data_IF_952524286533
#
_entry.id   IF_952524286533
#
_cell.length_a   1.000
_cell.length_b   1.000
_cell.length_c   1.000
_cell.angle_alpha   90.00
_cell.angle_beta   90.00
_cell.angle_gamma   90.00
#
_symmetry.space_group_name_H-M   'P 1'
#
loop_
_entity.id
_entity.type
_entity.pdbx_description
1 polymer ?
#
# COMPACT_ATOMS: atom_id res chain seq x y z
N UNK A 1 1.41 19.64 9.89
CA UNK A 1 0.07 19.21 11.45
C UNK A 1 0.49 17.79 10.80
N UNK A 2 0.05 16.80 11.93
CA UNK A 2 -0.47 15.83 12.11
C UNK A 2 -1.78 15.95 13.11
N UNK A 3 -2.87 15.07 12.13
CA UNK A 3 -4.16 14.95 13.13
C UNK A 3 -4.48 13.61 13.25
N UNK A 4 -4.75 13.28 14.18
CA UNK A 4 -5.21 11.54 14.74
C UNK A 4 -6.87 11.48 13.92
N UNK A 5 -6.94 10.18 13.40
CA UNK A 5 -8.20 9.66 12.78
C UNK A 5 -8.81 8.32 13.50
N UNK A 6 -10.56 8.34 13.44
CA UNK A 6 -10.43 7.10 13.93
C UNK A 6 -11.68 7.09 12.18
N UNK A 7 -11.13 5.49 12.40
CA UNK A 7 -11.74 5.09 10.48
C UNK A 7 -12.63 3.61 10.98
N UNK A 8 -14.17 4.01 11.00
CA UNK A 8 -14.85 2.95 11.25
C UNK A 8 -14.54 1.70 9.80
N UNK A 9 -13.90 0.67 9.90
CA UNK A 9 -13.97 -0.57 9.45
C UNK A 9 -14.55 -1.96 9.55
N UNK A 10 -14.08 -2.76 8.86
CA UNK A 10 -14.32 -4.38 8.62
C UNK A 10 -13.45 -5.13 8.51
N UNK A 11 -13.56 -6.20 9.23
CA UNK A 11 -12.29 -7.18 9.11
C UNK A 11 -12.63 -8.92 8.46
N UNK A 12 -12.90 -8.87 6.98
CA UNK A 12 -13.55 -9.27 6.33
C UNK A 12 -11.81 -10.23 6.14
N UNK A 13 -11.92 -12.16 6.37
CA UNK A 13 -11.05 -12.80 6.34
C UNK A 13 -10.15 -12.78 4.82
N UNK A 14 -10.93 -12.57 3.67
CA UNK A 14 -10.88 -13.20 2.64
C UNK A 14 -11.45 -11.97 1.49
N UNK A 15 -11.16 -11.64 0.11
CA UNK A 15 -11.60 -11.34 -0.54
C UNK A 15 -13.03 -11.21 -1.07
N UNK A 16 -13.28 -13.05 -1.10
CA UNK A 16 -14.31 -13.35 -1.19
C UNK A 16 -15.65 -12.79 0.15
N UNK A 17 -14.80 -12.87 1.45
CA UNK A 17 -15.99 -11.97 1.70
C UNK A 17 -16.63 -10.52 2.00
N UNK A 18 -15.31 -9.89 0.74
CA UNK A 18 -15.37 -8.60 0.38
C UNK A 18 -16.68 -8.66 -0.62
N UNK A 19 -16.45 -9.83 -1.35
CA UNK A 19 -17.55 -9.66 -2.78
C UNK A 19 -18.59 -10.35 -2.10
N UNK A 20 -18.76 -11.27 -1.20
CA UNK A 20 -20.58 -12.05 -1.12
C UNK A 20 -20.61 -11.31 -0.11
N UNK A 21 -20.39 -10.74 0.95
CA UNK A 21 -21.27 -10.04 2.32
C UNK A 21 -20.15 -9.72 3.60
N UNK A 22 -19.49 -8.45 2.81
CA UNK A 22 -18.81 -7.58 3.58
C UNK A 22 -19.77 -7.22 4.85
N UNK A 23 -20.80 -6.57 4.99
CA UNK A 23 -21.70 -6.36 5.89
C UNK A 23 -21.83 -7.30 6.98
N UNK A 24 -21.39 -8.81 6.77
CA UNK A 24 -21.59 -9.59 7.86
C UNK A 24 -20.54 -10.27 8.14
N UNK A 25 -19.45 -9.05 7.98
CA UNK A 25 -18.01 -9.01 8.42
C UNK A 25 -17.86 -8.38 10.31
N UNK A 26 -17.18 -8.63 11.10
CA UNK A 26 -16.54 -7.72 12.10
C UNK A 26 -16.47 -6.39 11.58
N UNK A 27 -16.72 -5.77 12.78
CA UNK A 27 -17.03 -4.32 13.11
C UNK A 27 -15.42 -4.37 13.34
N UNK A 28 -14.66 -2.63 13.19
CA UNK A 28 -13.61 -2.36 13.92
C UNK A 28 -13.00 -0.97 13.35
N UNK A 29 -12.35 -0.09 14.17
CA UNK A 29 -12.31 1.12 14.27
C UNK A 29 -10.99 0.96 13.78
N UNK A 30 -10.32 1.46 12.77
CA UNK A 30 -8.33 1.80 12.66
C UNK A 30 -8.25 2.97 12.78
N UNK A 31 -7.06 2.98 13.63
CA UNK A 31 -6.23 4.48 13.47
C UNK A 31 -5.88 4.68 12.38
N UNK A 32 -5.58 6.32 12.13
CA UNK A 32 -4.71 6.75 11.02
C UNK A 32 -4.37 8.22 11.47
N UNK A 33 -3.43 8.26 10.78
CA UNK A 33 -2.30 9.60 10.88
C UNK A 33 -2.38 10.43 9.34
N UNK A 34 -3.35 11.63 9.47
CA UNK A 34 -3.10 12.48 8.19
C UNK A 34 -2.12 13.90 8.68
N UNK A 35 -0.88 14.00 8.09
CA UNK A 35 -0.02 14.19 8.09
C UNK A 35 -0.62 15.60 6.47
N UNK A 36 -0.49 16.75 7.13
CA UNK A 36 -0.51 17.79 5.91
C UNK A 36 0.70 18.67 5.56
N UNK A 37 1.09 18.56 4.63
CA UNK A 37 1.95 19.56 4.06
C UNK A 37 1.80 21.15 4.38
N UNK A 38 2.75 22.09 4.51
CA UNK A 38 2.09 23.36 4.37
C UNK A 38 1.58 23.96 3.30
N UNK A 39 0.85 24.89 3.56
CA UNK A 39 0.14 25.65 2.36
C UNK A 39 -1.60 25.92 2.48
N UNK A 40 -2.05 25.67 1.19
CA UNK A 40 -3.61 25.94 1.08
C UNK A 40 -3.88 24.61 0.33
N UNK A 41 -4.85 24.08 0.50
CA UNK A 41 -5.40 22.80 -0.12
C UNK A 41 -5.98 23.15 -1.48
N UNK A 42 -6.54 21.96 -2.13
CA UNK A 42 -6.84 20.79 -1.74
C UNK A 42 -5.59 20.24 -2.21
N UNK A 43 -5.11 18.97 -1.30
CA UNK A 43 -3.36 18.92 -1.55
C UNK A 43 -4.09 17.55 -2.15
N UNK A 44 -2.95 16.78 -3.33
CA UNK A 44 -2.90 15.20 -3.30
C UNK A 44 -2.19 14.88 -1.98
N UNK A 45 -3.28 13.70 -2.21
CA UNK A 45 -3.10 13.12 -0.28
C UNK A 45 -2.46 11.06 -1.14
N UNK A 46 -2.10 10.44 -0.35
CA UNK A 46 -1.40 9.35 -0.52
C UNK A 46 -1.74 8.38 1.09
N UNK A 47 -2.66 7.59 0.71
CA UNK A 47 -3.08 6.48 1.90
C UNK A 47 -1.59 5.55 1.85
N UNK A 48 -1.07 5.69 2.82
CA UNK A 48 0.29 4.85 3.10
C UNK A 48 -0.04 3.28 3.70
N UNK A 49 0.25 2.47 3.22
CA UNK A 49 -0.33 1.40 4.33
C UNK A 49 1.24 0.13 4.50
N UNK A 50 1.48 -0.14 5.80
CA UNK A 50 2.77 -0.87 6.45
C UNK A 50 2.37 -2.16 5.58
N UNK A 51 3.50 -2.42 6.16
CA UNK A 51 4.15 -4.13 5.54
C UNK A 51 3.57 -5.44 7.11
N UNK A 52 3.91 -6.39 6.38
CA UNK A 52 3.83 -7.22 7.75
C UNK A 52 4.45 -7.33 9.10
N UNK A 53 5.66 -6.58 8.93
CA UNK A 53 6.05 -6.27 10.61
C UNK A 53 6.00 -4.75 10.91
N UNK A 54 4.65 -4.04 10.09
CA UNK A 54 4.11 -2.69 11.12
C UNK A 54 5.36 -1.57 10.12
N UNK A 55 4.80 -0.80 11.11
CA UNK A 55 5.42 0.58 10.60
C UNK A 55 6.75 0.68 10.32
N UNK A 56 8.36 1.13 9.76
CA UNK A 56 9.56 1.32 9.97
C UNK A 56 10.13 2.23 9.78
N UNK A 57 11.43 2.52 9.67
CA UNK A 57 12.19 3.65 9.46
C UNK A 57 11.92 4.25 8.21
N UNK A 58 12.49 3.41 7.03
CA UNK A 58 12.48 3.60 5.94
C UNK A 58 11.20 3.94 4.91
N UNK A 59 10.00 3.47 5.97
CA UNK A 59 8.44 4.16 5.26
C UNK A 59 8.77 5.83 5.77
N UNK A 60 8.72 6.08 6.41
CA UNK A 60 8.81 7.42 7.03
C UNK A 60 9.59 8.14 5.94
N UNK A 61 10.87 7.51 5.27
CA UNK A 61 11.97 8.44 4.77
C UNK A 61 10.92 8.49 3.56
N UNK A 62 10.35 7.73 2.76
CA UNK A 62 9.48 7.80 1.64
C UNK A 62 8.16 9.07 2.14
N UNK A 63 7.29 8.66 3.16
CA UNK A 63 6.02 10.04 4.13
C UNK A 63 6.88 11.08 3.60
N UNK A 64 8.16 11.63 4.48
CA UNK A 64 8.90 12.70 4.63
C UNK A 64 9.26 13.22 2.86
N UNK A 65 9.53 12.30 2.26
CA UNK A 65 9.90 12.86 0.46
C UNK A 65 8.58 13.13 -0.08
N UNK A 66 7.64 12.72 0.87
CA UNK A 66 6.29 13.39 -0.42
C UNK A 66 5.42 14.52 0.80
N UNK A 67 5.40 14.69 1.35
CA UNK A 67 5.08 16.13 2.54
C UNK A 67 6.27 16.99 2.07
N UNK A 68 7.50 16.75 1.55
CA UNK A 68 8.17 17.66 0.88
C UNK A 68 8.15 18.34 -0.14
N UNK A 69 6.99 17.63 -1.08
CA UNK A 69 6.73 17.46 -2.12
C UNK A 69 5.19 18.23 -2.37
N UNK A 70 4.74 18.72 -1.24
CA UNK A 70 3.11 19.09 -0.95
C UNK A 70 1.61 18.30 -0.72
N UNK A 71 2.65 17.03 -0.85
CA UNK A 71 1.09 16.19 -0.89
C UNK A 71 1.09 15.85 0.41
N UNK A 72 0.07 15.85 1.04
CA UNK A 72 -0.83 14.65 2.06
C UNK A 72 -0.72 13.17 2.34
N UNK A 73 -0.23 12.97 2.94
CA UNK A 73 -0.07 11.45 3.94
C UNK A 73 -0.89 10.93 4.82
N UNK A 74 -1.82 10.34 4.60
CA UNK A 74 -2.76 9.59 5.81
C UNK A 74 -1.74 8.02 6.05
N UNK A 75 -1.36 7.97 7.30
CA UNK A 75 -0.94 6.76 7.65
C UNK A 75 -2.02 5.87 8.44
N UNK A 76 -2.43 4.82 7.99
CA UNK A 76 -3.10 3.22 8.39
C UNK A 76 -1.85 2.92 9.16
N UNK A 77 -2.96 2.20 10.67
CA UNK A 77 -2.57 1.30 11.38
C UNK A 77 -3.73 0.19 11.26
N UNK A 78 -3.22 -0.96 10.28
CA UNK A 78 -4.25 -2.10 10.76
C UNK A 78 -4.17 -2.84 11.38
N UNK A 79 -3.09 -2.89 12.26
CA UNK A 79 -2.95 -3.84 13.29
C UNK A 79 -3.58 -3.25 14.66
N UNK A 80 -3.24 -2.07 15.08
CA UNK A 80 -3.28 -1.56 16.57
C UNK A 80 -5.29 -2.01 17.36
N UNK A 81 -6.04 -1.55 16.22
CA UNK A 81 -7.04 -2.51 16.46
C UNK A 81 -7.43 -4.00 16.86
N UNK A 82 -6.48 -4.78 16.11
CA UNK A 82 -6.82 -6.10 15.72
C UNK A 82 -5.85 -6.45 17.27
N UNK A 83 -4.99 -5.87 18.10
CA UNK A 83 -4.49 -5.95 19.44
C UNK A 83 -3.51 -6.92 18.39
N UNK A 84 -2.44 -6.71 17.68
CA UNK A 84 -1.29 -7.19 16.82
C UNK A 84 -0.36 -6.30 16.72
N UNK A 85 0.78 -6.41 16.57
CA UNK A 85 2.16 -5.60 16.35
C UNK A 85 2.60 -6.21 15.17
N UNK A 86 2.87 -7.20 14.33
CA UNK A 86 3.36 -7.99 13.45
C UNK A 86 2.29 -8.99 12.82
N UNK A 87 2.28 -9.50 11.62
CA UNK A 87 1.26 -10.22 11.04
C UNK A 87 2.88 -11.92 10.75
N UNK A 88 4.03 -11.84 10.75
CA UNK A 88 5.24 -12.28 10.35
C UNK A 88 4.91 -13.82 10.90
N UNK A 89 4.76 -14.25 11.57
CA UNK A 89 4.80 -15.48 12.59
C UNK A 89 3.03 -16.35 11.83
N UNK A 90 2.23 -15.12 11.71
CA UNK A 90 0.99 -15.48 11.01
C UNK A 90 0.12 -14.45 10.17
N UNK A 91 0.31 -14.89 8.82
CA UNK A 91 -0.24 -13.96 8.00
C UNK A 91 -1.57 -14.23 7.99
N UNK A 92 -2.25 -14.67 9.13
CA UNK A 92 -4.25 -14.95 8.81
C UNK A 92 -4.49 -13.80 9.63
N UNK A 93 -3.84 -13.62 11.03
CA UNK A 93 -3.94 -13.07 11.89
C UNK A 93 -4.88 -11.54 11.64
N UNK A 94 -3.89 -10.55 10.45
CA UNK A 94 -4.71 -9.46 9.84
C UNK A 94 -4.16 -9.74 8.32
N UNK A 95 -4.97 -9.99 7.46
CA UNK A 95 -5.40 -10.25 6.14
C UNK A 95 -5.42 -9.05 5.27
N UNK A 96 -4.51 -9.26 4.14
CA UNK A 96 -4.44 -8.35 3.07
C UNK A 96 -6.27 -7.54 3.16
N UNK A 97 -7.11 -8.56 3.01
CA UNK A 97 -8.31 -8.28 3.10
C UNK A 97 -9.12 -7.13 4.18
N UNK A 98 -8.74 -7.37 4.86
CA UNK A 98 -8.62 -6.60 6.02
C UNK A 98 -8.08 -5.38 5.67
N UNK A 99 -7.05 -5.33 5.50
CA UNK A 99 -6.51 -3.63 4.90
C UNK A 99 -6.57 -3.01 3.28
N UNK A 100 -7.29 -3.83 2.68
CA UNK A 100 -7.90 -3.07 1.23
C UNK A 100 -9.29 -2.50 1.89
N UNK A 101 -10.09 -3.10 2.86
CA UNK A 101 -10.75 -2.28 3.20
C UNK A 101 -11.10 -0.96 4.10
N UNK A 102 -9.62 -1.53 4.98
CA UNK A 102 -9.30 -0.27 6.11
C UNK A 102 -9.16 1.13 4.91
N UNK A 103 -8.07 0.49 3.72
CA UNK A 103 -7.96 1.75 3.30
C UNK A 103 -9.27 2.32 2.07
N UNK A 104 -9.98 2.01 1.62
CA UNK A 104 -11.30 2.10 1.14
C UNK A 104 -11.71 3.13 2.48
N UNK A 105 -12.15 2.66 3.52
CA UNK A 105 -13.00 3.50 3.98
C UNK A 105 -11.92 4.58 4.53
N UNK A 106 -10.59 5.06 4.65
CA UNK A 106 -9.65 5.69 5.20
C UNK A 106 -9.75 6.63 3.69
N UNK A 107 -10.11 6.17 2.62
CA UNK A 107 -10.48 6.66 1.72
C UNK A 107 -11.59 7.82 1.65
N UNK A 108 -12.85 7.12 1.75
CA UNK A 108 -14.22 7.36 1.87
C UNK A 108 -14.32 8.69 3.28
N UNK A 109 -13.26 8.76 3.91
CA UNK A 109 -13.11 9.57 5.19
C UNK A 109 -12.64 10.65 4.36
N UNK A 110 -11.25 10.80 4.15
CA UNK A 110 -10.69 11.75 3.13
C UNK A 110 -11.20 12.06 2.12
N UNK A 111 -12.00 11.43 0.94
CA UNK A 111 -12.50 12.82 1.10
C UNK A 111 -13.85 13.70 0.60
N UNK A 112 -13.80 13.87 2.01
CA UNK A 112 -15.13 14.31 2.92
C UNK A 112 -14.27 15.63 3.45
N UNK A 113 -13.31 15.66 3.69
CA UNK A 113 -12.10 16.43 3.65
C UNK A 113 -11.75 17.78 2.08
N UNK A 114 -12.24 19.04 2.58
CA UNK A 114 -12.05 20.18 1.22
C UNK A 114 -10.28 20.39 1.19
N UNK A 115 -9.71 20.01 2.07
CA UNK A 115 -8.66 19.84 1.95
C UNK A 115 -7.42 18.87 1.03
N UNK A 116 -7.95 17.85 0.72
CA UNK A 116 -7.62 16.56 -0.19
C UNK A 116 -8.59 16.47 -1.19
N UNK A 117 -7.61 16.62 -1.90
CA UNK A 117 -7.72 16.60 -3.95
C UNK A 117 -7.75 14.96 -4.01
N UNK A 118 -6.93 14.71 -5.06
CA UNK A 118 -6.96 13.24 -5.75
C UNK A 118 -6.28 12.32 -4.50
N UNK A 119 -6.65 11.43 -4.66
CA UNK A 119 -5.95 10.15 -3.38
C UNK A 119 -5.72 8.73 -4.07
N UNK A 120 -4.41 8.42 -3.72
CA UNK A 120 -3.39 7.22 -4.22
C UNK A 120 -3.04 6.48 -2.90
N UNK A 121 -2.86 5.21 -3.41
CA UNK A 121 -2.23 4.48 -2.03
C UNK A 121 -1.26 4.07 -2.99
N UNK A 122 -0.27 4.04 -1.21
CA UNK A 122 0.94 3.37 -1.20
C UNK A 122 1.19 2.27 0.05
N UNK A 123 1.97 1.14 -0.60
CA UNK A 123 2.19 0.27 0.39
C UNK A 123 3.47 -0.31 0.12
N UNK A 124 4.23 -1.20 1.41
CA UNK A 124 4.82 -2.02 1.31
C UNK A 124 4.62 -3.45 1.61
N UNK A 125 4.94 -4.51 1.09
CA UNK A 125 4.97 -6.11 1.08
C UNK A 125 2.99 -6.29 1.33
N UNK A 126 3.02 -6.63 2.23
CA UNK A 126 1.57 -6.74 2.72
C UNK A 126 0.89 -5.71 2.36
N UNK A 127 1.17 -4.52 2.79
CA UNK A 127 1.09 -3.05 2.26
C UNK A 127 0.68 -2.85 1.02
N UNK A 128 1.77 -3.14 -0.07
CA UNK A 128 1.68 -3.35 -1.31
C UNK A 128 1.27 -4.36 -1.88
N UNK A 129 0.84 -5.95 -1.45
CA UNK A 129 -0.49 -6.26 -1.84
C UNK A 129 -1.90 -5.67 -2.35
N UNK A 130 -2.06 -4.73 -1.03
CA UNK A 130 -2.92 -4.10 -0.76
C UNK A 130 -3.03 -2.93 -1.73
N UNK A 131 -2.12 -2.17 -2.03
CA UNK A 131 -2.25 -0.90 -3.29
C UNK A 131 -1.91 -1.42 -4.19
N UNK A 132 -1.67 -3.19 -4.67
CA UNK A 132 -1.90 -3.75 -5.91
C UNK A 132 -3.30 -3.97 -6.51
N UNK A 133 -4.01 -4.89 -5.11
CA UNK A 133 -5.28 -5.53 -5.70
C UNK A 133 -6.70 -4.54 -5.27
N UNK A 134 -6.05 -3.30 -4.49
CA UNK A 134 -7.11 -2.27 -4.39
C UNK A 134 -7.43 -1.72 -5.93
N UNK A 135 -6.88 -1.97 -6.98
CA UNK A 135 -6.91 -1.42 -8.26
C UNK A 135 -8.07 -2.75 -9.07
N UNK A 136 -8.10 -3.42 -8.42
CA UNK A 136 -8.96 -4.83 -9.29
C UNK A 136 -10.46 -4.16 -9.29
N UNK A 137 -11.04 -4.46 -10.01
CA UNK A 137 -12.51 -3.80 -10.39
C UNK A 137 -13.63 -3.97 -9.73
N UNK A 138 -13.92 -5.33 -9.53
CA UNK A 138 -14.43 -5.93 -8.49
C UNK A 138 -14.66 -5.47 -7.27
N UNK A 139 -13.68 -5.59 -6.60
CA UNK A 139 -13.27 -4.96 -5.31
C UNK A 139 -13.71 -3.41 -5.41
N UNK A 140 -13.38 -2.82 -6.39
CA UNK A 140 -13.64 -1.35 -6.42
C UNK A 140 -15.16 -1.13 -6.76
N UNK A 141 -16.03 -1.65 -7.06
CA UNK A 141 -17.54 -1.78 -7.33
C UNK A 141 -18.25 -1.99 -6.28
N UNK A 142 -17.63 -2.01 -5.00
CA UNK A 142 -18.14 -3.09 -4.30
C UNK A 142 -17.88 -2.05 -2.83
N UNK A 143 -16.89 -1.64 -2.86
CA UNK A 143 -16.06 -0.62 -1.80
C UNK A 143 -16.08 0.60 -2.03
N UNK A 144 -16.31 1.10 -3.36
CA UNK A 144 -16.74 2.68 -4.02
C UNK A 144 -15.45 3.40 -4.75
N UNK A 145 -15.64 4.30 -4.64
CA UNK A 145 -14.69 5.06 -5.36
C UNK A 145 -13.45 4.31 -6.12
N UNK A 146 -12.52 4.15 -6.96
CA UNK A 146 -10.82 3.96 -7.42
C UNK A 146 -10.41 4.60 -6.33
N UNK A 147 -8.66 4.33 -6.21
CA UNK A 147 -7.79 5.61 -6.23
C UNK A 147 -7.05 6.14 -7.36
N UNK A 148 -6.57 7.65 -7.40
CA UNK A 148 -6.17 7.96 -8.50
C UNK A 148 -4.65 7.55 -8.66
N UNK A 149 -4.24 6.65 -8.26
CA UNK A 149 -3.05 6.05 -8.83
C UNK A 149 -2.28 4.98 -7.62
N UNK A 150 -1.27 4.12 -8.11
CA UNK A 150 -1.61 2.74 -7.32
C UNK A 150 0.38 2.80 -6.99
N UNK A 151 0.91 2.44 -5.92
CA UNK A 151 2.79 2.44 -5.63
C UNK A 151 3.08 1.26 -4.63
N UNK A 152 2.97 0.08 -5.25
CA UNK A 152 2.83 -1.17 -4.73
C UNK A 152 4.82 -1.21 -4.69
N UNK A 153 4.87 -1.48 -3.48
CA UNK A 153 6.45 -1.64 -2.87
C UNK A 153 6.66 -3.25 -2.75
N UNK A 154 7.30 -4.34 -3.55
CA UNK A 154 7.49 -5.59 -3.57
C UNK A 154 6.35 -6.07 -3.19
N UNK A 155 5.29 -5.82 -3.53
CA UNK A 155 3.81 -6.61 -3.34
C UNK A 155 4.14 -8.57 -3.32
N UNK A 156 3.28 -9.39 -2.94
CA UNK A 156 3.04 -10.60 -3.26
C UNK A 156 1.73 -10.46 -3.83
N UNK A 157 2.07 -10.79 -5.14
CA UNK A 157 1.01 -11.12 -6.13
C UNK A 157 0.92 -12.41 -6.95
N UNK A 158 0.38 -12.74 -5.71
CA UNK A 158 0.04 -14.83 -5.66
C UNK A 158 -1.45 -14.82 -6.34
N UNK A 159 -2.38 -13.71 -6.22
CA UNK A 159 -3.34 -14.19 -6.31
C UNK A 159 -4.10 -14.20 -7.86
N UNK A 160 -4.65 -14.77 -8.81
CA UNK A 160 -4.98 -14.57 -9.85
C UNK A 160 -6.76 -14.55 -9.94
N UNK A 161 -7.21 -13.46 -9.96
CA UNK A 161 -8.69 -13.48 -10.51
C UNK A 161 -9.04 -13.71 -11.55
N UNK A 162 -10.28 -14.45 -11.69
CA UNK A 162 -10.69 -14.74 -12.83
C UNK A 162 -11.42 -13.61 -13.91
N UNK A 163 -11.99 -12.79 -13.07
CA UNK A 163 -12.37 -11.44 -13.87
C UNK A 163 -11.10 -10.96 -13.98
N UNK A 164 -10.85 -10.01 -15.47
CA UNK A 164 -9.44 -9.67 -15.45
C UNK A 164 -9.62 -8.56 -15.83
N UNK A 165 -10.39 -7.72 -14.87
CA UNK A 165 -11.15 -6.41 -14.87
C UNK A 165 -10.23 -5.43 -13.62
N UNK A 166 -9.92 -4.23 -14.16
CA UNK A 166 -8.72 -3.38 -13.41
C UNK A 166 -9.01 -1.94 -13.97
N UNK A 167 -8.28 -1.51 -12.45
CA UNK A 167 -8.83 0.01 -12.82
C UNK A 167 -7.62 0.65 -13.66
N UNK A 168 -8.06 1.77 -14.44
CA UNK A 168 -7.13 2.30 -15.31
C UNK A 168 -6.28 3.67 -15.00
N UNK A 169 -6.08 3.69 -13.50
CA UNK A 169 -5.56 4.12 -12.49
C UNK A 169 -3.94 4.02 -12.61
N UNK A 170 -3.02 5.04 -12.77
CA UNK A 170 -1.43 4.98 -12.90
C UNK A 170 -0.79 4.12 -12.02
N UNK A 171 -0.55 2.79 -12.11
CA UNK A 171 0.19 2.04 -11.28
C UNK A 171 1.70 1.89 -11.06
N UNK A 172 2.58 2.23 -10.25
CA UNK A 172 4.06 2.19 -10.57
C UNK A 172 4.05 0.67 -9.26
N UNK A 173 4.68 -0.15 -9.93
CA UNK A 173 5.53 -1.42 -9.30
C UNK A 173 7.14 -1.18 -8.97
N UNK A 174 7.60 -1.28 -7.47
CA UNK A 174 9.05 -1.06 -7.15
C UNK A 174 9.20 -2.74 -7.03
N UNK A 175 9.96 -3.36 -7.74
CA UNK A 175 10.16 -4.72 -7.10
C UNK A 175 11.94 -5.13 -6.99
N UNK A 176 12.60 -6.24 -6.26
CA UNK A 176 13.90 -6.60 -6.57
C UNK A 176 13.60 -7.90 -7.26
N UNK A 177 14.47 -8.46 -8.17
CA UNK A 177 14.52 -9.64 -8.67
C UNK A 177 15.09 -10.68 -7.95
N UNK A 178 16.22 -10.14 -6.83
CA UNK A 178 16.53 -11.25 -5.70
C UNK A 178 15.42 -11.61 -4.93
N UNK A 179 14.27 -10.96 -4.52
CA UNK A 179 13.22 -11.36 -3.51
C UNK A 179 12.78 -12.21 -3.39
N UNK A 180 13.30 -13.00 -2.53
CA UNK A 180 12.68 -14.73 -2.51
C UNK A 180 11.46 -14.95 -1.16
N UNK A 181 10.92 -13.57 -0.52
CA UNK A 181 9.95 -13.69 0.77
C UNK A 181 8.93 -13.50 -0.61
N UNK A 182 8.47 -12.19 -1.56
CA UNK A 182 7.66 -12.21 -2.39
C UNK A 182 8.12 -12.63 -4.12
N UNK A 183 8.00 -12.92 -4.51
CA UNK A 183 8.93 -13.92 -5.66
C UNK A 183 8.80 -12.75 -6.84
N UNK A 184 9.29 -11.92 -7.86
CA UNK A 184 9.45 -11.33 -8.71
C UNK A 184 8.17 -11.60 -10.00
N UNK A 185 8.66 -12.93 -10.30
CA UNK A 185 7.38 -13.91 -10.62
C UNK A 185 6.03 -13.54 -11.18
N UNK A 186 5.40 -13.57 -10.07
CA UNK A 186 4.16 -13.73 -9.56
C UNK A 186 3.72 -12.26 -10.36
N UNK A 187 4.18 -11.27 -9.88
CA UNK A 187 4.25 -9.94 -10.69
C UNK A 187 4.04 -9.50 -12.02
N UNK A 188 5.24 -10.52 -12.17
CA UNK A 188 5.34 -10.71 -13.81
C UNK A 188 4.72 -11.10 -14.54
N UNK A 189 3.74 -12.30 -14.27
CA UNK A 189 2.84 -13.25 -14.78
C UNK A 189 1.25 -12.59 -14.70
N UNK A 190 1.32 -11.35 -13.57
CA UNK A 190 0.05 -10.76 -13.63
C UNK A 190 0.15 -9.54 -14.68
N UNK A 191 1.47 -8.98 -15.08
CA UNK A 191 1.44 -8.08 -15.76
C UNK A 191 0.81 -7.45 -16.93
N UNK A 192 0.53 -8.50 -17.61
CA UNK A 192 -0.20 -8.39 -18.78
C UNK A 192 -1.57 -8.34 -18.56
N UNK A 193 -2.50 -8.25 -17.46
CA UNK A 193 -3.66 -7.79 -17.13
C UNK A 193 -3.86 -6.36 -16.49
N UNK A 194 -2.64 -5.82 -15.95
CA UNK A 194 -2.33 -4.45 -14.97
C UNK A 194 -2.60 -3.36 -16.04
N UNK A 195 -3.31 -2.66 -17.08
CA UNK A 195 -3.51 -1.52 -17.60
C UNK A 195 -2.42 -0.53 -16.75
N UNK A 196 -2.15 0.52 -17.50
CA UNK A 196 -1.62 1.61 -16.92
C UNK A 196 0.07 1.55 -15.80
N UNK A 197 0.17 0.10 -15.71
CA UNK A 197 0.88 -0.19 -15.17
C UNK A 197 2.46 -0.51 -15.61
N UNK A 198 3.76 0.42 -14.79
CA UNK A 198 5.02 0.21 -15.05
C UNK A 198 5.52 -0.21 -13.75
N UNK A 199 6.27 -1.59 -14.35
CA UNK A 199 7.17 -2.44 -13.07
C UNK A 199 8.69 -2.02 -13.43
N UNK A 200 9.00 -1.29 -12.22
CA UNK A 200 10.71 -1.31 -11.85
C UNK A 200 11.32 -2.24 -11.44
N UNK A 201 12.00 -2.88 -11.73
CA UNK A 201 13.30 -3.84 -11.55
C UNK A 201 14.65 -3.23 -10.98
N UNK A 202 14.84 -4.03 -9.56
CA UNK A 202 16.31 -3.18 -9.26
C UNK A 202 16.65 -5.00 -9.31
N UNK A 203 18.19 -5.13 -9.88
CA UNK A 203 18.59 -6.02 -9.90
C UNK A 203 19.42 -6.33 -8.97
N UNK A 204 19.65 -8.09 -8.18
CA UNK A 204 19.94 -8.16 -7.25
C UNK A 204 19.34 -7.75 -5.59
N UNK A 205 18.80 -7.41 -5.72
CA UNK A 205 17.70 -6.63 -4.55
C UNK A 205 16.94 -7.60 -4.09
N UNK A 206 16.76 -7.38 -2.77
CA UNK A 206 16.13 -8.59 -1.60
C UNK A 206 14.72 -7.80 -1.92
N UNK A 207 13.77 -8.68 -0.62
CA UNK A 207 12.73 -7.77 -0.36
C UNK A 207 12.88 -6.84 0.94
N UNK A 208 12.13 -5.87 0.83
CA UNK A 208 12.52 -4.53 1.61
C UNK A 208 13.81 -3.76 1.52
N UNK A 209 14.45 -3.81 0.27
CA UNK A 209 15.41 -3.20 -0.68
C UNK A 209 15.69 -2.20 -0.29
N UNK A 210 14.90 -1.25 -0.10
CA UNK A 210 14.91 0.12 0.50
C UNK A 210 14.63 0.31 1.67
N UNK A 211 15.10 -0.85 2.78
CA UNK A 211 14.39 -0.56 4.26
C UNK A 211 16.75 -0.83 4.74
N UNK A 212 16.80 0.17 5.53
CA UNK A 212 18.52 0.33 5.63
C UNK A 212 19.12 -0.62 6.82
N UNK A 213 18.09 -1.36 7.67
CA UNK A 213 17.98 -2.30 8.48
C UNK A 213 18.41 -3.28 7.82
N UNK A 214 19.28 -4.61 8.18
CA UNK A 214 19.02 -6.10 7.89
C UNK A 214 18.24 -6.81 8.44
N UNK A 215 16.86 -7.41 7.77
CA UNK A 215 16.26 -8.52 8.68
C UNK A 215 16.65 -9.36 8.36
N UNK A 216 16.62 -10.44 9.00
CA UNK A 216 16.70 -11.92 9.11
C UNK A 216 15.05 -12.78 9.30
N UNK A 217 14.54 -13.07 8.73
CA UNK A 217 12.77 -13.28 8.94
C UNK A 217 12.93 -14.68 8.55
N UNK A 218 13.55 -15.46 8.50
CA UNK A 218 14.11 -16.83 8.25
C UNK A 218 15.74 -16.88 8.14
N UNK A 219 16.13 -18.11 8.18
CA UNK A 219 17.07 -18.80 7.85
C UNK A 219 18.24 -18.44 7.19
N UNK A 220 17.66 -18.13 5.70
CA UNK A 220 18.38 -17.72 4.37
C UNK A 220 17.71 -16.60 3.74
N UNK A 221 16.58 -15.68 4.65
CA UNK A 221 15.77 -14.81 3.96
C UNK A 221 17.30 -13.30 4.10
N UNK A 222 18.01 -13.67 3.18
CA UNK A 222 19.10 -12.58 3.31
C UNK A 222 18.63 -10.62 2.90
N UNK A 223 17.94 -9.94 3.53
CA UNK A 223 18.20 -8.76 2.88
C UNK A 223 19.54 -8.19 2.50
N UNK A 224 19.91 -8.22 1.80
CA UNK A 224 21.46 -7.38 1.35
C UNK A 224 20.99 -6.20 0.89
N UNK A 225 21.30 -4.64 1.33
CA UNK A 225 21.09 -3.21 1.50
C UNK A 225 21.91 -3.47 0.18
N UNK A 226 20.75 -2.42 -0.93
CA UNK A 226 21.24 -2.11 -2.05
C UNK A 226 21.23 -0.55 -2.20
N UNK A 227 22.14 0.39 -1.31
CA UNK A 227 21.75 1.83 -1.05
C UNK A 227 21.32 2.73 -3.30
N UNK A 228 22.05 2.05 -4.22
CA UNK A 228 21.36 2.60 -5.26
C UNK A 228 19.93 2.30 -5.20
N UNK A 229 19.18 1.05 -5.15
CA UNK A 229 18.10 0.50 -5.51
C UNK A 229 17.30 1.46 -4.51
N UNK A 230 17.36 2.13 -2.98
CA UNK A 230 16.72 2.68 -2.25
C UNK A 230 16.86 4.25 -2.72
N UNK A 231 17.62 4.54 -3.03
CA UNK A 231 18.17 6.09 -3.66
C UNK A 231 16.96 6.57 -4.48
N UNK A 232 17.22 5.35 -5.55
CA UNK A 232 16.19 5.58 -6.61
C UNK A 232 14.87 5.49 -6.52
N UNK A 233 14.75 4.13 -5.70
CA UNK A 233 13.21 3.81 -5.08
C UNK A 233 12.97 5.30 -4.73
N UNK A 234 13.07 5.96 -3.50
CA UNK A 234 13.09 7.15 -3.05
C UNK A 234 12.34 8.45 -3.94
N UNK A 235 13.14 8.21 -5.11
CA UNK A 235 13.29 9.66 -6.48
C UNK A 235 12.25 9.22 -7.09
N UNK A 236 11.55 8.07 -7.60
CA UNK A 236 11.08 7.22 -8.42
C UNK A 236 9.69 7.52 -8.00
N UNK A 237 9.25 6.96 -6.51
CA UNK A 237 7.98 6.83 -5.94
C UNK A 237 7.77 8.44 -5.65
N UNK A 238 8.26 9.27 -5.03
CA UNK A 238 8.11 10.85 -5.29
C UNK A 238 7.52 11.34 -6.27
N UNK A 239 8.69 11.23 -7.60
CA UNK A 239 7.98 11.61 -8.90
C UNK A 239 6.82 10.96 -9.16
N UNK A 240 6.59 10.11 -9.09
CA UNK A 240 5.26 9.33 -9.48
C UNK A 240 4.37 9.85 -8.86
N UNK A 241 4.08 9.63 -7.61
CA UNK A 241 2.81 9.99 -6.98
C UNK A 241 2.63 11.31 -6.81
N UNK A 242 3.80 12.84 -7.28
CA UNK A 242 2.97 13.87 -7.26
C UNK A 242 3.28 14.37 -9.22
N UNK A 243 3.86 13.80 -9.94
CA UNK A 243 2.71 13.61 -11.11
C UNK A 243 1.24 13.23 -10.93
N UNK A 244 1.00 12.01 -10.54
CA UNK A 244 -0.30 11.67 -10.35
C UNK A 244 -1.04 12.30 -9.83
N UNK A 245 -1.25 12.92 -8.65
CA UNK A 245 -2.16 13.41 -7.73
C UNK A 245 -2.01 15.00 -7.35
N UNK A 246 -0.80 15.77 -8.30
CA UNK A 246 -1.12 17.13 -8.32
C UNK A 246 -2.05 17.71 -9.38
#
# INVERSE_FOLDING_TARGET
>A
MVEQMQVQSRSPFEIYHILNGLEKTAKTTVEAELFLPQGEGPFGCVIALHGSMGWAEHHQDHINGWLEEGLAVCKVNSFSSRSIDNTVDDQLTVTHAMMIVDAFRTRDVLEQDARIGKIGVAGWSLGGTVALYSAWSPIVEILGKPFDAHLPFYPAAHLRPEVKDWSDAAMLILHGDADDWTPIHFVESLLPQLPNTTLHVYGDAHHSFDSEKKYTLLPKAVHLKKRTARSDALVRAKKFLTKQLS
#
